data_IF_958924224588
#
_entry.id   IF_958924224588
#
_cell.length_a   1.000
_cell.length_b   1.000
_cell.length_c   1.000
_cell.angle_alpha   90.00
_cell.angle_beta   90.00
_cell.angle_gamma   90.00
#
_symmetry.space_group_name_H-M   'P 1'
#
loop_
_entity.id
_entity.type
_entity.pdbx_description
1 polymer ?
#
# COMPACT_ATOMS: atom_id res chain seq x y z
N UNK A 1 -12.33 -20.81 13.39
CA UNK A 1 -12.80 -20.57 12.06
C UNK A 1 -11.77 -19.55 11.33
N UNK A 2 -11.99 -19.16 10.29
CA UNK A 2 -10.72 -18.30 9.90
C UNK A 2 -11.23 -16.68 9.99
N UNK A 3 -11.11 -15.86 10.31
CA UNK A 3 -11.31 -14.79 10.46
C UNK A 3 -10.59 -13.56 9.27
N UNK A 4 -11.78 -12.63 8.80
CA UNK A 4 -10.81 -11.55 8.26
C UNK A 4 -11.51 -10.07 8.55
N UNK A 5 -10.76 -9.41 7.84
CA UNK A 5 -10.70 -8.10 7.80
C UNK A 5 -11.39 -7.29 6.40
N UNK A 6 -12.33 -6.62 6.02
CA UNK A 6 -12.44 -5.69 4.85
C UNK A 6 -11.54 -4.52 4.94
N UNK A 7 -10.88 -4.09 3.83
CA UNK A 7 -10.08 -3.24 4.15
C UNK A 7 -10.10 -2.15 2.50
N UNK A 8 -10.56 -0.51 3.36
CA UNK A 8 -10.33 0.32 2.19
C UNK A 8 -8.98 0.49 1.58
N UNK A 9 -8.15 0.09 0.27
CA UNK A 9 -7.21 0.66 -0.18
C UNK A 9 -7.01 2.21 -0.45
N UNK A 10 -6.26 2.87 -0.92
CA UNK A 10 -6.16 3.89 -1.62
C UNK A 10 -5.73 3.97 -2.83
N UNK A 11 -6.59 3.48 -3.70
CA UNK A 11 -6.50 3.18 -4.96
C UNK A 11 -8.49 3.43 -5.62
N UNK A 12 -8.25 3.90 -6.96
CA UNK A 12 -9.73 4.37 -7.46
C UNK A 12 -10.10 2.92 -7.66
N UNK A 13 -10.41 2.06 -6.74
CA UNK A 13 -11.31 0.54 -6.86
C UNK A 13 -12.45 0.71 -6.43
N UNK A 14 -13.81 0.39 -6.92
CA UNK A 14 -14.89 0.19 -6.31
C UNK A 14 -15.59 -0.87 -5.61
N UNK A 15 -14.22 -1.42 -4.69
CA UNK A 15 -14.75 -2.78 -4.13
C UNK A 15 -13.59 -2.56 -2.50
N UNK A 16 -14.49 -3.07 -2.03
CA UNK A 16 -13.55 -3.10 -0.89
C UNK A 16 -12.34 -4.83 -0.90
N UNK A 17 -11.30 -5.26 -0.34
CA UNK A 17 -10.60 -6.25 -0.21
C UNK A 17 -10.74 -6.67 1.10
N UNK A 18 -10.41 -8.18 0.95
CA UNK A 18 -10.33 -8.94 1.99
C UNK A 18 -9.44 -9.66 2.36
N UNK A 19 -8.97 -9.18 3.61
CA UNK A 19 -7.39 -10.52 3.99
C UNK A 19 -7.80 -11.23 5.26
N UNK A 20 -7.22 -12.39 4.95
CA UNK A 20 -6.93 -13.22 6.38
C UNK A 20 -6.26 -12.53 7.44
N UNK A 21 -6.73 -12.93 8.73
CA UNK A 21 -6.42 -12.14 9.98
C UNK A 21 -6.20 -13.38 10.94
N UNK A 22 -5.26 -13.38 11.86
CA UNK A 22 -5.27 -13.86 12.84
C UNK A 22 -6.72 -13.70 14.01
N UNK A 23 -6.74 -14.34 15.48
CA UNK A 23 -7.77 -14.17 16.02
C UNK A 23 -7.29 -13.22 16.90
N UNK A 24 -6.03 -12.61 17.56
CA UNK A 24 -5.87 -11.82 17.80
C UNK A 24 -5.95 -10.44 17.33
N UNK A 25 -5.42 -10.52 16.05
CA UNK A 25 -5.49 -9.76 15.07
C UNK A 25 -6.59 -8.89 15.04
N UNK A 26 -7.98 -10.24 14.71
CA UNK A 26 -9.47 -9.64 14.68
C UNK A 26 -10.18 -8.86 15.89
N UNK A 27 -9.82 -9.09 17.22
CA UNK A 27 -10.18 -8.84 17.95
C UNK A 27 -9.70 -7.44 18.35
N UNK A 28 -8.39 -7.06 17.77
CA UNK A 28 -7.60 -5.68 18.02
C UNK A 28 -8.17 -4.83 16.96
N UNK A 29 -8.32 -5.46 15.71
CA UNK A 29 -8.35 -4.18 14.99
C UNK A 29 -9.89 -3.62 14.90
N UNK A 30 -10.23 -2.59 14.66
CA UNK A 30 -11.04 -1.96 15.07
C UNK A 30 -11.24 -1.17 13.14
N UNK A 31 -12.25 0.00 12.96
CA UNK A 31 -12.43 0.39 11.83
C UNK A 31 -11.90 1.83 11.97
N UNK A 32 -11.29 1.99 11.22
CA UNK A 32 -10.51 3.10 11.14
C UNK A 32 -8.89 2.83 11.36
N UNK A 33 -8.62 1.75 11.76
CA UNK A 33 -7.13 1.56 11.84
C UNK A 33 -6.16 1.35 10.69
N UNK A 34 -4.99 1.74 10.23
CA UNK A 34 -4.38 1.13 9.31
C UNK A 34 -3.33 0.09 9.13
N UNK A 35 -3.42 -0.93 8.39
CA UNK A 35 -2.83 -2.48 7.70
C UNK A 35 -2.02 -2.20 7.08
N UNK A 36 -0.82 -2.72 7.07
CA UNK A 36 0.08 -3.22 5.90
C UNK A 36 -0.67 -4.24 5.17
N UNK A 37 -1.26 -3.98 3.95
CA UNK A 37 -1.33 -5.23 2.87
C UNK A 37 -0.95 -5.24 1.70
N UNK A 38 -0.51 -6.83 1.15
CA UNK A 38 -0.26 -7.05 0.08
C UNK A 38 -1.03 -6.97 -1.37
N UNK A 39 -0.70 -6.20 -2.45
CA UNK A 39 -1.58 -5.53 -3.20
C UNK A 39 -1.20 -6.40 -4.54
N UNK A 40 -1.56 -7.03 -5.08
CA UNK A 40 -0.78 -7.79 -6.82
C UNK A 40 0.43 -8.40 -6.39
N UNK A 41 1.38 -8.55 -7.05
CA UNK A 41 2.48 -9.51 -6.94
C UNK A 41 3.90 -8.87 -6.08
N UNK A 42 4.03 -7.36 -6.19
CA UNK A 42 4.95 -6.95 -5.31
C UNK A 42 4.77 -5.57 -4.91
N UNK A 43 3.10 -5.03 -4.58
CA UNK A 43 3.16 -3.79 -4.15
C UNK A 43 2.31 -3.73 -2.23
N UNK A 44 2.80 -3.24 -1.73
CA UNK A 44 2.33 -3.17 -0.36
C UNK A 44 1.92 -1.96 0.33
N UNK A 45 0.39 -1.98 0.79
CA UNK A 45 -0.34 -0.39 0.68
C UNK A 45 -0.31 -0.18 2.25
N UNK A 46 -0.62 1.00 2.94
CA UNK A 46 -1.36 1.14 3.67
C UNK A 46 -2.59 1.16 3.62
N UNK A 47 -3.70 0.17 4.03
CA UNK A 47 -4.97 0.42 3.88
C UNK A 47 -5.77 0.68 5.00
N UNK A 48 -6.57 0.95 5.12
CA UNK A 48 -7.63 1.53 6.16
C UNK A 48 -8.44 -0.32 6.45
N UNK A 49 -8.62 -0.24 7.76
CA UNK A 49 -9.72 -1.33 7.92
C UNK A 49 -10.88 -0.72 7.98
N UNK A 50 -12.08 -1.59 7.67
CA UNK A 50 -13.53 -0.93 7.31
C UNK A 50 -14.18 -1.74 8.52
N UNK A 51 -14.13 -3.02 8.34
CA UNK A 51 -15.06 -3.51 9.14
C UNK A 51 -14.07 -5.33 9.30
N UNK A 52 -14.45 -6.07 10.23
CA UNK A 52 -14.35 -7.48 10.83
C UNK A 52 -15.35 -8.36 10.77
N UNK A 53 -15.15 -9.80 10.11
CA UNK A 53 -15.94 -10.65 9.75
C UNK A 53 -15.51 -11.95 10.17
N UNK A 54 -16.38 -12.82 9.42
CA UNK A 54 -15.96 -14.63 9.82
C UNK A 54 -16.24 -15.21 8.17
N UNK A 55 -16.77 -14.20 7.39
CA UNK A 55 -17.73 -14.63 5.83
C UNK A 55 -16.66 -15.06 4.87
N UNK A 56 -16.28 -16.25 4.61
CA UNK A 56 -15.22 -16.97 3.89
C UNK A 56 -15.60 -16.04 2.43
N UNK A 57 -14.42 -14.76 1.18
CA UNK A 57 -14.28 -14.71 0.67
C UNK A 57 -14.69 -15.58 -0.52
N UNK A 58 -15.03 -15.48 -1.82
CA UNK A 58 -15.15 -16.48 -2.89
C UNK A 58 -13.90 -16.90 -3.81
N UNK A 59 -12.57 -16.21 -3.25
CA UNK A 59 -11.31 -15.74 -3.36
C UNK A 59 -10.57 -16.42 -2.56
N UNK A 60 -9.37 -17.07 -2.51
CA UNK A 60 -7.92 -16.69 -1.89
C UNK A 60 -7.95 -15.64 -0.65
N UNK A 61 -7.94 -15.22 0.06
CA UNK A 61 -7.57 -14.04 1.19
C UNK A 61 -5.95 -14.24 1.24
N UNK A 62 -5.63 -13.32 0.68
CA UNK A 62 -4.52 -13.22 1.43
C UNK A 62 -4.02 -12.49 2.65
N UNK A 63 -3.17 -13.22 3.55
CA UNK A 63 -2.49 -12.81 5.10
C UNK A 63 -2.21 -10.82 4.79
N UNK A 64 -2.56 -10.30 6.23
CA UNK A 64 -2.11 -9.00 6.32
C UNK A 64 -0.51 -9.48 6.53
N UNK A 65 0.12 -8.37 6.70
CA UNK A 65 1.78 -7.78 6.62
C UNK A 65 2.05 -7.84 8.19
N UNK A 66 0.96 -6.51 8.31
CA UNK A 66 1.31 -5.98 9.96
C UNK A 66 0.08 -4.52 9.72
N UNK A 67 -0.26 -4.67 11.14
CA UNK A 67 -1.26 -3.17 11.68
C UNK A 67 0.13 -1.98 12.35
N UNK A 68 -0.63 -1.17 11.97
CA UNK A 68 0.51 -0.17 12.08
C UNK A 68 0.10 0.84 12.78
N UNK A 69 -1.35 1.00 13.45
CA UNK A 69 -1.83 1.88 14.54
C UNK A 69 -2.20 1.41 15.63
N UNK A 70 -1.94 1.79 16.78
CA UNK A 70 -2.76 0.58 18.12
C UNK A 70 -4.17 1.59 18.10
N UNK A 71 -4.45 2.20 17.44
CA UNK A 71 -5.93 3.26 17.74
C UNK A 71 -6.03 3.93 16.30
N UNK A 72 -7.07 3.94 16.16
CA UNK A 72 -7.99 4.55 15.31
C UNK A 72 -7.57 5.73 14.94
N UNK A 73 -6.89 5.59 13.35
CA UNK A 73 -6.96 7.44 12.76
C UNK A 73 -7.82 7.61 11.77
N UNK A 74 -9.06 7.18 11.75
CA UNK A 74 -9.81 7.85 10.79
C UNK A 74 -11.52 7.15 12.09
N UNK A 75 -11.93 8.37 12.45
CA UNK A 75 -13.35 7.78 13.66
C UNK A 75 -14.31 7.14 12.41
N UNK A 76 -15.52 6.61 13.40
CA UNK A 76 -16.32 6.12 12.59
C UNK A 76 -17.61 7.33 11.75
N UNK A 77 -17.36 8.33 12.35
CA UNK A 77 -18.16 9.26 11.73
C UNK A 77 -17.51 9.78 10.71
N UNK A 78 -16.06 10.12 10.38
CA UNK A 78 -15.02 9.93 9.20
C UNK A 78 -15.82 9.37 8.07
N UNK A 79 -15.76 7.88 8.39
CA UNK A 79 -15.86 6.75 7.57
C UNK A 79 -17.29 7.11 6.77
N UNK A 80 -18.51 7.27 7.34
CA UNK A 80 -19.79 7.55 6.82
C UNK A 80 -19.88 8.38 6.38
N UNK A 81 -19.17 9.62 6.79
CA UNK A 81 -19.16 11.08 5.77
C UNK A 81 -18.04 10.35 4.48
N UNK A 82 -17.13 9.41 4.28
CA UNK A 82 -16.55 9.40 3.29
C UNK A 82 -17.61 8.12 2.32
N UNK A 83 -18.09 7.27 2.89
CA UNK A 83 -18.83 6.99 2.46
C UNK A 83 -20.36 7.37 1.43
N UNK A 84 -20.56 8.70 2.20
CA UNK A 84 -21.87 9.55 1.87
C UNK A 84 -21.17 10.04 0.71
N UNK A 85 -20.01 10.72 0.55
CA UNK A 85 -19.38 11.30 -0.47
C UNK A 85 -19.18 10.20 -1.68
N UNK A 86 -18.67 9.36 -1.61
CA UNK A 86 -18.16 8.38 -2.46
C UNK A 86 -19.81 7.48 -3.19
N UNK A 87 -20.96 7.32 -2.68
CA UNK A 87 -22.01 7.27 -3.13
C UNK A 87 -22.60 8.68 -3.70
N UNK A 88 -22.35 10.00 -3.14
CA UNK A 88 -23.14 10.97 -3.53
C UNK A 88 -22.39 11.67 -5.20
N UNK A 89 -21.34 11.27 -5.37
CA UNK A 89 -20.17 11.73 -6.34
C UNK A 89 -20.06 10.63 -6.93
N UNK A 90 -20.01 9.10 -7.06
CA UNK A 90 -20.06 8.05 -7.86
C UNK A 90 -18.59 7.63 -7.63
N UNK A 91 -17.78 7.79 -6.87
CA UNK A 91 -16.27 8.07 -7.04
C UNK A 91 -15.99 6.81 -5.66
N UNK A 92 -15.09 6.07 -6.37
CA UNK A 92 -14.38 4.88 -5.37
C UNK A 92 -14.18 5.22 -3.89
N UNK A 93 -14.14 4.66 -2.90
CA UNK A 93 -13.96 4.85 -1.60
C UNK A 93 -12.32 5.02 -1.43
N UNK A 94 -12.25 4.02 -2.07
CA UNK A 94 -10.59 4.53 -1.95
C UNK A 94 -10.03 5.59 -2.42
N UNK A 95 -10.36 6.14 -3.61
CA UNK A 95 -10.17 7.21 -4.19
C UNK A 95 -10.56 8.54 -2.88
N UNK A 96 -11.51 8.67 -2.58
CA UNK A 96 -12.37 9.56 -1.16
C UNK A 96 -10.97 9.17 -0.27
N UNK A 97 -10.73 8.59 0.50
CA UNK A 97 -9.80 7.96 1.46
C UNK A 97 -8.53 8.59 1.14
N UNK A 98 -7.81 8.19 -0.75
CA UNK A 98 -6.62 8.93 -0.88
C UNK A 98 -6.81 10.55 -0.40
N UNK A 99 -7.86 10.82 -0.94
CA UNK A 99 -7.94 12.32 -0.89
C UNK A 99 -7.88 13.16 0.47
N UNK A 100 -8.82 12.17 1.54
CA UNK A 100 -8.86 12.93 2.97
C UNK A 100 -7.99 12.64 4.00
N UNK A 101 -6.79 11.63 3.56
CA UNK A 101 -5.80 11.34 4.69
C UNK A 101 -4.50 12.28 3.87
N UNK A 102 -3.56 12.60 4.79
CA UNK A 102 -2.63 13.58 4.22
C UNK A 102 -1.49 12.38 4.24
N UNK A 103 -0.88 12.44 2.54
CA UNK A 103 0.11 11.38 2.21
C UNK A 103 1.17 10.29 3.25
N UNK A 104 1.65 11.51 4.01
CA UNK A 104 2.42 11.21 5.00
C UNK A 104 1.67 10.09 5.68
N UNK A 105 0.38 9.57 5.73
CA UNK A 105 -0.26 8.59 6.38
C UNK A 105 -0.54 6.99 5.48
N UNK A 106 -0.56 7.25 3.70
CA UNK A 106 -0.62 6.71 2.91
C UNK A 106 1.10 6.18 2.54
N UNK A 107 1.24 5.20 3.41
CA UNK A 107 2.54 4.53 3.10
C UNK A 107 2.23 3.01 1.72
N UNK A 108 3.20 4.18 1.44
CA UNK A 108 3.49 2.69 -0.21
C UNK A 108 4.95 1.74 -0.30
N UNK A 109 4.82 0.56 -0.73
CA UNK A 109 5.93 0.54 -0.87
C UNK A 109 6.68 0.73 -2.07
N UNK A 110 7.98 1.31 -1.62
CA UNK A 110 8.65 2.13 -3.00
C UNK A 110 10.02 1.17 -2.83
N UNK A 111 10.64 0.60 -4.37
CA UNK A 111 11.37 -0.12 -4.67
C UNK A 111 12.66 1.13 -4.85
N UNK A 112 13.35 0.62 -4.42
CA UNK A 112 14.62 1.19 -3.82
C UNK A 112 15.98 0.45 -4.66
N UNK A 113 16.47 1.25 -5.54
CA UNK A 113 17.78 0.59 -6.28
C UNK A 113 19.09 1.55 -5.11
N UNK A 114 19.68 0.02 -4.64
CA UNK A 114 21.43 0.42 -3.54
C UNK A 114 22.39 0.22 -4.57
N UNK A 115 23.26 1.01 -4.75
CA UNK A 115 24.54 0.78 -5.31
C UNK A 115 25.58 -0.09 -4.48
N UNK A 116 25.91 -1.46 -5.78
CA UNK A 116 26.79 -2.24 -4.32
C UNK A 116 27.84 -2.25 -5.32
N UNK A 117 29.23 -2.39 -4.78
CA UNK A 117 30.28 -1.96 -5.47
C UNK A 117 31.13 -3.82 -5.46
N UNK A 118 30.27 -4.50 -5.60
CA UNK A 118 30.83 -6.21 -6.02
C UNK A 118 30.22 -6.21 -7.01
N UNK A 119 31.53 -5.97 -8.18
CA UNK A 119 31.14 -6.60 -9.61
C UNK A 119 32.51 -6.56 -9.96
N UNK A 120 32.90 -8.04 -10.61
CA UNK A 120 34.16 -8.41 -11.14
C UNK A 120 33.96 -8.47 -12.35
N UNK A 121 32.78 -8.21 -12.96
CA UNK A 121 32.45 -8.90 -14.47
C UNK A 121 32.36 -7.32 -15.68
N UNK A 122 33.33 -7.62 -16.29
CA UNK A 122 32.65 -6.35 -17.30
C UNK A 122 31.32 -6.92 -18.40
N UNK A 123 30.18 -6.13 -17.75
CA UNK A 123 29.17 -6.00 -18.00
C UNK A 123 29.00 -4.56 -19.24
N UNK A 124 28.58 -4.79 -20.62
CA UNK A 124 28.65 -4.48 -21.59
C UNK A 124 27.15 -3.48 -21.40
N UNK A 125 26.75 -2.06 -20.39
CA UNK A 125 25.83 -1.46 -20.28
C UNK A 125 25.04 -0.69 -21.45
N UNK A 126 23.90 -0.46 -21.55
CA UNK A 126 23.07 0.38 -22.40
C UNK A 126 23.33 1.61 -21.73
N UNK A 127 23.68 2.56 -22.66
CA UNK A 127 23.24 3.92 -22.55
C UNK A 127 22.89 4.48 -21.79
N UNK A 128 21.61 4.26 -21.21
CA UNK A 128 20.76 4.47 -19.83
C UNK A 128 20.86 3.51 -18.56
N UNK A 129 21.83 2.45 -18.65
CA UNK A 129 22.17 1.79 -17.56
C UNK A 129 23.23 2.49 -17.08
N UNK A 130 24.33 2.80 -18.25
CA UNK A 130 25.31 3.56 -17.71
C UNK A 130 25.35 5.02 -17.15
N UNK A 131 24.41 5.69 -17.38
CA UNK A 131 24.01 6.92 -16.46
C UNK A 131 22.94 6.56 -15.24
N UNK A 132 22.23 5.68 -15.24
CA UNK A 132 21.31 5.45 -13.88
C UNK A 132 22.51 4.98 -12.93
N UNK A 133 23.73 4.37 -13.12
CA UNK A 133 24.58 3.71 -12.68
C UNK A 133 25.75 5.00 -12.24
N UNK A 134 26.19 5.72 -12.69
CA UNK A 134 26.39 6.98 -12.39
C UNK A 134 25.83 8.07 -11.33
N UNK A 135 24.53 7.73 -11.51
CA UNK A 135 23.62 8.70 -10.51
C UNK A 135 23.49 7.89 -8.99
N UNK A 136 23.33 6.54 -9.31
CA UNK A 136 23.45 5.39 -8.03
C UNK A 136 24.75 5.48 -7.25
N UNK A 137 25.83 5.48 -7.97
CA UNK A 137 27.52 5.74 -7.47
C UNK A 137 27.50 7.04 -6.56
N UNK A 138 26.79 8.13 -7.11
CA UNK A 138 26.67 9.56 -6.37
C UNK A 138 25.81 9.24 -5.17
N UNK A 139 24.85 8.96 -5.50
CA UNK A 139 23.68 9.01 -4.40
C UNK A 139 23.67 7.50 -3.33
N UNK A 140 24.27 6.89 -3.76
CA UNK A 140 24.37 5.45 -3.13
C UNK A 140 23.04 4.77 -2.93
N UNK A 141 21.39 5.37 -3.19
CA UNK A 141 20.61 4.70 -3.10
C UNK A 141 19.39 5.88 -4.05
N UNK A 142 18.28 5.41 -4.97
CA UNK A 142 17.46 5.97 -6.15
C UNK A 142 15.91 5.27 -5.56
N UNK A 143 15.38 5.16 -5.56
CA UNK A 143 13.93 5.59 -5.42
C UNK A 143 13.07 4.96 -7.26
N UNK A 144 12.31 3.85 -7.36
CA UNK A 144 11.99 3.74 -8.85
C UNK A 144 11.28 5.06 -9.31
N UNK A 145 10.54 5.87 -8.52
CA UNK A 145 9.80 6.93 -8.58
C UNK A 145 11.29 8.25 -9.48
N UNK A 146 12.13 8.25 -8.62
CA UNK A 146 13.26 8.62 -9.11
C UNK A 146 13.75 8.53 -10.31
N UNK A 147 13.66 7.62 -10.30
CA UNK A 147 14.52 7.17 -12.09
C UNK A 147 13.75 7.16 -12.90
N UNK A 148 12.70 7.40 -12.97
CA UNK A 148 11.58 7.76 -13.62
C UNK A 148 11.54 9.10 -14.22
N UNK A 149 11.86 9.85 -13.12
CA UNK A 149 12.19 11.64 -12.96
C UNK A 149 13.17 11.66 -14.18
N UNK A 150 14.20 11.20 -13.88
CA UNK A 150 15.52 11.53 -14.27
C UNK A 150 15.60 11.13 -16.32
N UNK A 151 14.45 10.89 -16.44
CA UNK A 151 14.45 10.53 -18.03
C UNK A 151 15.21 10.01 -18.50
N UNK A 152 15.36 8.65 -18.48
CA UNK A 152 16.75 7.68 -18.45
C UNK A 152 15.91 6.85 -20.62
N UNK A 153 15.67 7.78 -20.77
CA UNK A 153 15.40 7.29 -22.53
C UNK A 153 16.63 7.17 -23.25
#
# INVERSE_FOLDING_TARGET
MPFFVDVILPLPIPKLFTYLVTEQEYDFIQPGIRIVVPFGNKKKYAALSYCTHQNKPPYEAKSIEYIIDQQAVVSPRQLKLWEWISNYYMSPLGSVFRTAVPSILLLESETELHFHRFHTNEIKLSTGAAKLLKVLEQFGKLSLSDVVKLELS
#
